data_IF_101760876553
#
_entry.id   IF_101760876553
#
_cell.length_a   1.000
_cell.length_b   1.000
_cell.length_c   1.000
_cell.angle_alpha   90.00
_cell.angle_beta   90.00
_cell.angle_gamma   90.00
#
_symmetry.space_group_name_H-M   'P 1'
#
loop_
_entity.id
_entity.type
_entity.pdbx_description
1 polymer ?
#
# COMPACT_ATOMS: atom_id res chain seq x y z
N UNK A 1 -7.86 29.51 -2.01
CA UNK A 1 -8.06 29.00 -3.18
C UNK A 1 -8.31 26.90 -2.50
N UNK A 2 -8.39 27.28 -1.00
CA UNK A 2 -8.56 25.81 -0.58
C UNK A 2 -9.25 25.12 -0.62
N UNK A 3 -9.52 24.43 -0.92
CA UNK A 3 -10.73 23.36 -0.98
C UNK A 3 -10.78 22.22 -1.04
N UNK A 4 -11.52 21.62 0.29
CA UNK A 4 -11.36 19.87 0.05
C UNK A 4 -10.36 19.47 0.27
N UNK A 5 -10.01 19.69 1.69
CA UNK A 5 -10.04 18.29 2.58
C UNK A 5 -11.21 17.08 2.44
N UNK A 6 -11.04 16.95 1.16
CA UNK A 6 -11.82 14.73 1.60
C UNK A 6 -11.77 14.16 2.15
N UNK A 7 -11.96 13.75 3.19
CA UNK A 7 -11.18 12.47 3.91
C UNK A 7 -11.06 11.71 3.14
N UNK A 8 -9.99 10.87 2.86
CA UNK A 8 -9.42 10.05 1.91
C UNK A 8 -10.75 8.74 1.91
N UNK A 9 -11.34 8.72 1.31
CA UNK A 9 -11.90 7.37 1.20
C UNK A 9 -11.19 6.17 1.49
N UNK A 10 -11.68 5.10 2.36
CA UNK A 10 -11.12 4.11 2.95
C UNK A 10 -10.34 3.04 1.78
N UNK A 11 -11.21 3.26 0.45
CA UNK A 11 -10.00 2.26 -0.38
C UNK A 11 -9.33 3.60 -1.10
N UNK A 12 -9.35 4.73 -0.91
CA UNK A 12 -8.13 5.98 -1.25
C UNK A 12 -6.31 5.83 -0.58
N UNK A 13 -6.57 5.17 0.87
CA UNK A 13 -6.16 5.01 2.17
C UNK A 13 -5.22 3.49 1.40
N UNK A 14 -6.20 2.84 1.29
CA UNK A 14 -5.60 1.17 0.85
C UNK A 14 -4.74 1.22 -0.04
N UNK A 15 -5.27 2.24 -1.41
CA UNK A 15 -4.19 2.57 -2.58
C UNK A 15 -2.81 3.06 -2.35
N UNK A 16 -3.07 3.98 -1.30
CA UNK A 16 -1.65 4.73 -0.97
C UNK A 16 -0.47 3.81 0.24
N UNK A 17 -1.76 3.01 0.80
CA UNK A 17 -0.63 2.16 1.72
C UNK A 17 -0.09 0.63 0.53
N UNK A 18 -0.90 0.49 -0.34
CA UNK A 18 -0.24 -0.52 -1.46
C UNK A 18 0.80 0.04 -1.83
N UNK A 19 1.08 1.34 -2.54
CA UNK A 19 1.46 1.75 -3.00
C UNK A 19 3.53 2.04 -2.46
N UNK A 20 2.63 2.77 -1.39
CA UNK A 20 4.01 3.16 -0.42
C UNK A 20 4.66 1.19 0.58
N UNK A 21 3.76 0.18 0.50
CA UNK A 21 4.68 -1.16 0.69
C UNK A 21 5.08 -1.71 -0.11
N UNK A 22 5.05 -1.69 -1.73
CA UNK A 22 5.46 -1.86 -2.76
C UNK A 22 6.54 -1.05 -2.92
N UNK A 23 6.87 -0.01 -2.87
CA UNK A 23 7.91 1.17 -2.56
C UNK A 23 9.16 0.42 -1.92
N UNK A 24 8.64 0.32 -0.38
CA UNK A 24 8.95 0.22 0.43
C UNK A 24 9.87 -1.83 0.15
N UNK A 25 9.22 -2.54 -0.02
CA UNK A 25 9.69 -3.89 -1.24
C UNK A 25 10.19 -3.44 -1.58
N UNK A 26 10.27 -2.94 -2.83
CA UNK A 26 11.25 -2.58 -3.67
C UNK A 26 12.68 -2.50 -3.12
N UNK A 27 12.73 -0.99 -2.67
CA UNK A 27 14.01 -0.86 -1.82
C UNK A 27 14.51 -1.88 -0.88
N UNK A 28 13.75 -2.64 -0.33
CA UNK A 28 14.43 -3.58 0.57
C UNK A 28 14.96 -4.79 -0.42
N UNK A 29 14.20 -5.12 -1.57
CA UNK A 29 14.90 -5.81 -2.41
C UNK A 29 16.19 -6.32 -2.42
N UNK A 30 17.08 -4.64 -2.61
CA UNK A 30 18.57 -4.36 -2.68
C UNK A 30 19.10 -4.73 -1.57
N UNK A 31 18.37 -4.58 -0.65
CA UNK A 31 19.01 -4.46 0.94
C UNK A 31 18.76 -5.73 1.61
N UNK A 32 17.55 -6.10 1.83
CA UNK A 32 17.49 -7.44 2.73
C UNK A 32 15.86 -8.03 2.30
N UNK A 33 16.39 -9.15 1.23
CA UNK A 33 15.44 -9.88 0.48
C UNK A 33 13.73 -10.38 1.12
N UNK A 34 14.78 -11.27 2.87
CA UNK A 34 13.74 -11.13 3.23
C UNK A 34 12.42 -10.46 4.28
N UNK A 35 12.79 -9.11 4.09
CA UNK A 35 11.89 -8.19 4.50
C UNK A 35 10.95 -7.73 3.14
N UNK A 36 12.06 -7.61 2.32
CA UNK A 36 10.83 -7.36 1.42
C UNK A 36 10.07 -8.47 0.77
N UNK A 37 10.18 -9.92 0.41
CA UNK A 37 8.99 -10.61 0.56
C UNK A 37 7.66 -10.59 1.31
N UNK A 38 8.39 -10.08 2.83
CA UNK A 38 7.30 -9.37 4.07
C UNK A 38 6.36 -8.33 3.49
N UNK A 39 7.11 -7.57 2.69
CA UNK A 39 6.24 -6.12 2.43
C UNK A 39 6.03 -6.65 1.11
N UNK A 40 6.09 -7.27 0.26
CA UNK A 40 5.60 -7.78 -0.93
C UNK A 40 3.99 -8.38 -0.54
N UNK A 41 4.02 -9.23 0.58
CA UNK A 41 3.50 -9.99 1.02
C UNK A 41 1.91 -8.89 1.71
N UNK A 42 2.69 -8.00 2.43
CA UNK A 42 1.55 -6.89 2.96
C UNK A 42 0.87 -6.27 2.29
N UNK A 43 1.52 -5.71 0.79
CA UNK A 43 1.06 -5.15 0.02
C UNK A 43 -0.40 -6.32 -1.09
N UNK A 44 -0.18 -7.71 -1.10
CA UNK A 44 -1.14 -8.31 -1.59
C UNK A 44 -2.30 -8.41 -0.87
N UNK A 45 -1.74 -8.36 0.74
CA UNK A 45 -3.18 -8.21 1.32
C UNK A 45 -4.01 -7.16 1.36
N UNK A 46 -3.51 -5.79 1.11
CA UNK A 46 -4.00 -4.44 0.94
C UNK A 46 -4.53 -4.75 -0.26
N UNK A 47 -4.65 -5.72 -1.50
CA UNK A 47 -5.11 -5.76 -2.34
C UNK A 47 -6.31 -6.59 -2.13
N UNK A 48 -6.09 -7.43 -1.54
CA UNK A 48 -7.26 -8.88 -1.08
C UNK A 48 -8.20 -7.76 -0.10
N UNK A 49 -7.88 -6.71 0.44
CA UNK A 49 -8.93 -5.77 1.14
C UNK A 49 -9.76 -4.81 0.15
N UNK A 50 -9.28 -4.01 -0.84
CA UNK A 50 -9.69 -3.19 -2.02
C UNK A 50 -10.24 -4.12 -2.42
N UNK A 51 -9.83 -5.30 -3.03
CA UNK A 51 -10.73 -6.33 -3.96
C UNK A 51 -12.61 -6.31 -2.95
N UNK A 52 -12.47 -6.57 -1.67
CA UNK A 52 -13.33 -6.84 -0.31
C UNK A 52 -14.48 -5.46 -0.50
N UNK A 53 -13.35 -4.61 -0.31
CA UNK A 53 -14.51 -3.53 -0.50
C UNK A 53 -15.53 -3.04 -1.31
N UNK A 54 -15.05 -3.13 -2.77
CA UNK A 54 -15.66 -3.35 -3.96
C UNK A 54 -17.45 -3.87 -3.98
#
# INVERSE_FOLDING_TARGET
MFGMFKKKSEKEKLEEQYAKLQKESFELSKTNRKLSDQKAFEAEQVVKQLEKLN
#
